data_IF_502656361662
#
_entry.id   IF_502656361662
#
_cell.length_a   1.000
_cell.length_b   1.000
_cell.length_c   1.000
_cell.angle_alpha   90.00
_cell.angle_beta   90.00
_cell.angle_gamma   90.00
#
_symmetry.space_group_name_H-M   'P 1'
#
loop_
_entity.id
_entity.type
_entity.pdbx_description
1 polymer ?
#
# COMPACT_ATOMS: atom_id res chain seq x y z
N UNK A 1 12.40 16.73 -5.67
CA UNK A 1 11.84 14.90 -5.09
C UNK A 1 10.56 14.85 -4.37
N UNK A 2 10.14 13.55 -4.54
CA UNK A 2 8.77 12.59 -4.00
C UNK A 2 9.56 12.10 -2.78
N UNK A 3 8.48 12.27 -1.44
CA UNK A 3 9.01 11.77 -0.25
C UNK A 3 7.84 11.46 0.22
N UNK A 4 7.34 10.50 0.80
CA UNK A 4 6.49 9.70 1.82
C UNK A 4 6.69 10.04 3.29
N UNK A 5 6.05 10.37 4.11
CA UNK A 5 6.80 10.78 5.03
C UNK A 5 5.52 9.87 6.23
N UNK A 6 5.60 9.02 6.72
CA UNK A 6 4.69 8.70 7.81
C UNK A 6 4.11 8.89 8.62
N UNK A 7 3.03 9.30 9.05
CA UNK A 7 2.16 9.98 10.16
C UNK A 7 1.19 9.20 10.22
N UNK A 8 0.51 9.36 11.84
CA UNK A 8 -0.75 8.69 12.14
C UNK A 8 -1.56 9.90 12.60
N UNK A 9 -2.78 9.40 12.15
CA UNK A 9 -4.26 10.27 12.07
C UNK A 9 -4.88 9.88 13.11
N UNK A 10 -5.34 10.89 14.14
CA UNK A 10 -5.65 10.44 15.60
C UNK A 10 -7.64 10.56 15.13
N UNK A 11 -8.77 10.09 15.83
CA UNK A 11 -10.05 9.77 16.06
C UNK A 11 -11.01 11.27 15.69
N UNK A 12 -10.00 12.35 15.70
CA UNK A 12 -10.32 13.91 15.49
C UNK A 12 -9.97 14.09 14.08
N UNK A 13 -9.04 13.19 13.40
CA UNK A 13 -8.12 13.79 11.65
C UNK A 13 -6.97 14.47 11.93
N UNK A 14 -6.97 14.98 13.34
CA UNK A 14 -5.65 15.18 13.07
C UNK A 14 -3.93 14.30 13.11
N UNK A 15 -3.42 15.09 11.42
CA UNK A 15 -2.48 14.53 11.23
C UNK A 15 -1.20 15.21 11.94
N UNK A 16 -0.19 13.63 12.70
CA UNK A 16 0.92 13.73 13.31
C UNK A 16 2.34 12.97 12.32
N UNK A 17 2.85 13.93 11.97
CA UNK A 17 4.00 13.31 11.79
C UNK A 17 4.65 12.32 12.44
N UNK A 18 5.24 11.23 12.25
CA UNK A 18 6.36 10.41 13.05
C UNK A 18 7.58 11.10 13.49
N UNK A 19 8.12 11.97 12.14
CA UNK A 19 9.38 13.37 12.39
C UNK A 19 8.98 14.08 11.83
N UNK A 20 9.69 15.18 12.78
CA UNK A 20 9.69 16.56 11.87
C UNK A 20 10.44 16.76 10.81
N UNK A 21 9.96 17.55 9.68
CA UNK A 21 10.12 17.70 8.41
C UNK A 21 10.80 18.76 8.23
N UNK A 22 12.05 18.86 7.50
CA UNK A 22 12.71 19.98 7.33
C UNK A 22 12.25 20.61 5.82
N UNK A 23 11.51 21.27 5.56
CA UNK A 23 11.20 21.77 3.93
C UNK A 23 11.71 23.20 3.89
N UNK A 24 12.55 23.40 2.81
CA UNK A 24 12.79 24.76 2.36
C UNK A 24 11.80 25.81 2.12
N UNK A 25 10.70 25.39 1.92
CA UNK A 25 9.61 26.46 1.68
C UNK A 25 8.57 25.90 1.85
N UNK A 26 7.25 26.73 2.39
CA UNK A 26 6.01 26.28 2.30
C UNK A 26 5.41 25.60 1.06
N UNK A 27 4.39 24.36 1.71
CA UNK A 27 4.10 23.47 0.21
C UNK A 27 2.74 22.82 0.62
N UNK A 28 1.74 22.64 -0.49
CA UNK A 28 1.30 21.64 0.10
C UNK A 28 1.52 20.22 0.06
N UNK A 29 0.63 19.35 0.71
CA UNK A 29 0.89 17.66 0.65
C UNK A 29 -0.20 17.57 0.49
N UNK A 30 -0.28 16.13 -0.12
CA UNK A 30 -1.25 15.03 0.01
C UNK A 30 -1.24 13.85 0.94
N UNK A 31 -2.16 13.42 1.57
CA UNK A 31 -2.32 12.52 2.79
C UNK A 31 -3.22 11.49 2.35
N UNK A 32 -2.67 10.06 2.01
CA UNK A 32 -2.80 8.89 1.65
C UNK A 32 -2.93 8.20 2.69
N UNK A 33 -4.31 7.86 3.18
CA UNK A 33 -4.78 6.95 4.12
C UNK A 33 -4.78 5.42 4.00
N UNK A 34 -4.27 4.94 5.03
CA UNK A 34 -3.96 3.30 4.79
C UNK A 34 -5.30 2.69 5.28
N UNK A 35 -5.92 1.65 4.59
CA UNK A 35 -6.74 0.74 4.96
C UNK A 35 -6.30 0.02 6.25
N UNK A 36 -6.85 -0.23 7.31
CA UNK A 36 -6.55 -0.90 8.87
C UNK A 36 -6.24 -2.04 7.77
N UNK A 37 -5.52 -2.97 8.22
CA UNK A 37 -5.26 -4.44 8.18
C UNK A 37 -6.39 -5.62 8.67
N UNK A 38 -7.27 -4.94 9.82
CA UNK A 38 -8.28 -5.68 9.90
C UNK A 38 -9.23 -5.36 9.03
N UNK A 39 -9.46 -4.51 7.95
CA UNK A 39 -10.79 -4.63 7.14
C UNK A 39 -10.19 -4.96 5.81
N UNK A 40 -9.33 -5.72 5.71
CA UNK A 40 -9.21 -6.51 4.75
C UNK A 40 -10.44 -7.61 4.60
N UNK A 41 -11.29 -7.77 3.50
CA UNK A 41 -12.60 -8.13 3.54
C UNK A 41 -11.81 -9.87 3.48
N UNK A 42 -12.83 -10.74 4.40
CA UNK A 42 -12.64 -12.17 3.92
C UNK A 42 -12.34 -12.72 2.35
N UNK A 43 -13.03 -12.27 1.70
CA UNK A 43 -12.65 -12.55 0.52
C UNK A 43 -11.68 -12.46 -0.43
N UNK A 44 -10.71 -11.34 0.23
CA UNK A 44 -9.48 -11.38 0.08
C UNK A 44 -8.25 -12.05 0.49
N UNK A 45 -8.36 -12.20 1.68
CA UNK A 45 -7.64 -13.33 2.65
C UNK A 45 -7.99 -14.98 1.48
N UNK A 46 -8.88 -15.14 1.39
CA UNK A 46 -9.53 -16.43 0.86
C UNK A 46 -8.91 -16.51 -0.78
N UNK A 47 -8.31 -15.86 -1.37
CA UNK A 47 -8.56 -15.02 -2.87
C UNK A 47 -7.00 -15.97 -2.80
N UNK A 48 -6.25 -15.71 -2.33
CA UNK A 48 -4.38 -15.95 -2.17
C UNK A 48 -4.70 -17.51 -2.96
N UNK A 49 -5.12 -18.19 -1.80
CA UNK A 49 -5.58 -19.95 -2.02
C UNK A 49 -6.30 -20.15 -3.48
N UNK A 50 -6.88 -19.81 -3.32
CA UNK A 50 -8.11 -19.97 -4.79
C UNK A 50 -7.32 -19.58 -6.05
N UNK A 51 -6.33 -18.52 -5.65
CA UNK A 51 -5.40 -18.03 -6.78
C UNK A 51 -4.23 -18.44 -7.42
N UNK A 52 -3.82 -19.04 -6.42
CA UNK A 52 -2.82 -20.19 -6.35
C UNK A 52 -2.47 -21.46 -7.53
N UNK A 53 -3.53 -21.65 -6.97
CA UNK A 53 -3.97 -23.15 -8.13
C UNK A 53 -3.68 -22.95 -9.45
N UNK A 54 -4.06 -21.75 -10.27
CA UNK A 54 -3.95 -21.32 -11.50
C UNK A 54 -2.43 -20.66 -11.81
N UNK A 55 -2.68 -19.47 -10.78
CA UNK A 55 -1.47 -18.64 -11.21
C UNK A 55 -0.30 -19.05 -10.82
N UNK A 56 0.11 -19.80 -9.88
CA UNK A 56 1.69 -20.20 -9.40
C UNK A 56 2.20 -21.54 -10.10
N UNK A 57 1.26 -21.66 -11.55
CA UNK A 57 1.93 -22.94 -12.38
C UNK A 57 3.12 -21.94 -12.97
N UNK A 58 3.56 -22.93 -13.43
CA UNK A 58 5.28 -23.00 -14.34
C UNK A 58 4.90 -22.33 -15.39
N UNK A 59 3.78 -22.49 -16.09
CA UNK A 59 3.61 -21.87 -17.05
C UNK A 59 2.55 -20.63 -17.48
N UNK A 60 2.47 -20.11 -16.22
CA UNK A 60 2.23 -18.38 -16.54
C UNK A 60 3.59 -18.26 -16.06
N UNK A 61 4.75 -18.26 -15.18
CA UNK A 61 5.88 -18.13 -14.79
C UNK A 61 6.55 -18.00 -16.45
N UNK A 62 6.99 -19.00 -17.14
CA UNK A 62 6.85 -18.75 -18.66
C UNK A 62 6.04 -17.75 -19.46
N UNK A 63 4.89 -17.41 -19.65
CA UNK A 63 4.48 -16.54 -20.26
C UNK A 63 4.57 -15.30 -20.18
N UNK A 64 4.95 -15.07 -18.43
CA UNK A 64 4.98 -13.72 -18.08
C UNK A 64 6.50 -13.55 -18.66
N UNK A 65 7.86 -14.42 -18.55
CA UNK A 65 8.64 -13.88 -19.17
C UNK A 65 8.75 -13.90 -20.19
N UNK A 66 8.30 -13.73 -21.31
CA UNK A 66 8.08 -13.42 -22.94
C UNK A 66 7.04 -12.15 -22.84
N UNK A 67 7.00 -11.13 -21.46
CA UNK A 67 6.25 -9.80 -21.28
C UNK A 67 7.21 -8.45 -21.16
N UNK A 68 8.29 -8.70 -21.18
CA UNK A 68 9.67 -8.54 -20.55
C UNK A 68 10.32 -7.55 -21.76
#
# INVERSE_FOLDING_TARGET
MLQIIEATIDEQGNVRLLQPIQLPKPRRAYVTILADERDIPETALLSEAALAEDWNRSEEDAAWSHLQ
#
